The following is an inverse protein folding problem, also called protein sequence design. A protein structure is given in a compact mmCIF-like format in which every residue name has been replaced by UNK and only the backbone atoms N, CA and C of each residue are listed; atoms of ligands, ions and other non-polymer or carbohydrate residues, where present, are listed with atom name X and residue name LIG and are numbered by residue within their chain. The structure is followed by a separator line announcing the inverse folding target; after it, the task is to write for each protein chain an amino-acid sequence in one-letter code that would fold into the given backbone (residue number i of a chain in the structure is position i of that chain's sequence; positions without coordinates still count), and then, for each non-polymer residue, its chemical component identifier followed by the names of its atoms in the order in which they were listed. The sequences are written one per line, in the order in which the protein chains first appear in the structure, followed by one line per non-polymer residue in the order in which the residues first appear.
data_IF_789059833050
#
_entry.id   IF_789059833050
#
_cell.length_a   1.000
_cell.length_b   1.000
_cell.length_c   1.000
_cell.angle_alpha   90.00
_cell.angle_beta   90.00
_cell.angle_gamma   90.00
#
_symmetry.space_group_name_H-M   'P 1'
#
loop_
_entity.id
_entity.type
_entity.pdbx_description
1 polymer ?
#
# COMPACT_ATOMS: atom_id res chain seq x y z
N UNK A 1 -3.65 8.81 -2.73
CA UNK A 1 -4.23 10.03 -1.61
C UNK A 1 -5.34 10.77 -2.81
N UNK A 2 -5.92 11.10 -1.37
CA UNK A 2 -7.31 12.08 -1.82
C UNK A 2 -7.26 13.45 -1.25
N UNK A 3 -8.04 14.19 -2.51
CA UNK A 3 -8.36 15.47 -1.97
C UNK A 3 -9.79 15.98 -1.29
N UNK A 4 -10.06 16.30 -0.72
CA UNK A 4 -11.60 16.79 -0.51
C UNK A 4 -11.79 18.21 -0.83
N UNK A 5 -13.26 18.26 -1.50
CA UNK A 5 -13.73 19.14 -1.81
C UNK A 5 -14.20 20.47 -0.38
N UNK A 6 -13.51 22.29 -1.17
CA UNK A 6 -13.58 23.09 0.05
C UNK A 6 -14.69 24.09 -0.66
N UNK A 7 -15.30 25.36 -0.01
CA UNK A 7 -16.01 25.28 0.07
C UNK A 7 -15.77 26.56 -1.39
N UNK A 8 -14.54 26.91 -1.56
CA UNK A 8 -14.09 27.60 -2.63
C UNK A 8 -14.17 26.70 -3.87
N UNK A 9 -14.85 25.65 -3.85
CA UNK A 9 -14.22 24.93 -4.84
C UNK A 9 -12.96 23.70 -4.82
N UNK A 10 -12.03 23.92 -4.55
CA UNK A 10 -10.80 23.72 -4.22
C UNK A 10 -10.97 22.62 -4.03
N UNK A 11 -9.76 21.65 -4.17
CA UNK A 11 -9.69 20.45 -3.48
C UNK A 11 -8.27 19.90 -2.52
N UNK A 12 -8.63 20.08 -1.22
CA UNK A 12 -7.33 19.90 -0.58
C UNK A 12 -7.28 18.69 0.15
N UNK A 13 -5.92 18.49 -0.11
CA UNK A 13 -5.33 16.65 0.50
C UNK A 13 -5.87 16.20 2.03
N UNK A 14 -6.67 15.25 1.98
CA UNK A 14 -6.87 14.51 3.38
C UNK A 14 -5.10 14.00 4.12
N UNK A 15 -5.26 14.67 5.02
CA UNK A 15 -3.73 13.91 5.86
C UNK A 15 -4.03 12.56 6.49
N UNK A 16 -5.03 11.89 6.79
CA UNK A 16 -5.05 11.04 7.92
C UNK A 16 -6.57 10.18 7.56
N UNK A 17 -7.09 9.44 8.66
CA UNK A 17 -8.10 8.76 8.20
C UNK A 17 -9.26 9.74 9.13
N UNK A 18 -8.98 10.18 10.15
CA UNK A 18 -10.06 11.38 10.86
C UNK A 18 -10.33 12.36 10.00
N UNK A 19 -9.52 12.99 9.17
CA UNK A 19 -9.60 13.70 7.53
C UNK A 19 -10.63 13.58 6.74
N UNK A 20 -10.57 11.97 6.81
CA UNK A 20 -11.74 11.72 5.53
C UNK A 20 -13.03 11.65 6.08
N UNK A 21 -14.01 11.91 5.40
CA UNK A 21 -15.36 12.80 5.62
C UNK A 21 -16.26 11.64 5.63
N UNK A 22 -16.26 10.49 4.38
CA UNK A 22 -16.77 9.27 3.82
C UNK A 22 -17.12 9.95 2.62
N UNK A 23 -18.40 10.14 2.43
CA UNK A 23 -19.18 10.21 1.58
C UNK A 23 -19.15 11.90 1.08
N UNK A 24 -19.20 12.07 -0.45
CA UNK A 24 -18.76 13.63 0.04
C UNK A 24 -18.04 13.65 -1.94
N UNK A 25 -17.45 14.86 -2.28
CA UNK A 25 -16.94 14.74 -3.55
C UNK A 25 -15.22 15.11 -3.13
N UNK A 26 -14.73 14.22 -4.23
CA UNK A 26 -13.24 13.77 -3.78
C UNK A 26 -12.58 14.15 -5.04
N UNK A 27 -11.14 14.39 -5.09
CA UNK A 27 -9.46 14.15 -6.54
C UNK A 27 -9.59 12.93 -6.04
N UNK A 28 -9.26 11.89 -6.64
CA UNK A 28 -8.32 10.55 -5.85
C UNK A 28 -6.84 10.78 -6.96
N UNK A 29 -5.92 10.64 -6.14
CA UNK A 29 -5.18 11.07 -7.11
C UNK A 29 -3.91 9.62 -6.92
N UNK A 30 -2.76 8.87 -7.71
CA UNK A 30 -1.32 8.67 -7.11
C UNK A 30 -0.44 9.35 -7.32
N UNK A 31 0.46 9.13 -6.83
CA UNK A 31 2.03 10.04 -7.04
C UNK A 31 2.97 8.84 -7.80
N UNK A 32 3.16 9.61 -9.01
CA UNK A 32 4.08 8.21 -10.19
C UNK A 32 5.56 8.51 -9.44
N UNK A 33 6.09 7.64 -10.38
CA UNK A 33 7.60 7.49 -9.58
C UNK A 33 8.55 9.04 -10.04
N UNK A 34 8.24 9.81 -10.88
CA UNK A 34 8.12 11.13 -11.17
C UNK A 34 8.13 12.19 -10.41
N UNK A 35 7.46 11.88 -9.19
CA UNK A 35 6.77 12.92 -8.27
C UNK A 35 5.60 13.61 -8.89
N UNK A 36 4.81 13.43 -9.21
CA UNK A 36 3.92 14.05 -10.11
C UNK A 36 2.58 13.21 -9.77
N UNK A 37 1.73 14.02 -9.57
CA UNK A 37 0.46 13.84 -9.18
C UNK A 37 -0.74 12.99 -10.77
N UNK A 38 -1.32 12.21 -10.53
CA UNK A 38 -1.99 11.75 -11.90
C UNK A 38 -3.28 11.23 -10.95
N UNK A 39 -4.20 11.74 -11.45
CA UNK A 39 -5.74 12.01 -10.81
C UNK A 39 -6.24 10.86 -11.57
N UNK A 40 -7.64 10.34 -11.28
CA UNK A 40 -8.17 8.90 -10.94
C UNK A 40 -9.26 8.77 -11.50
N UNK A 41 -10.27 8.83 -12.64
CA UNK A 41 -11.94 8.55 -12.51
C UNK A 41 -12.38 8.63 -13.80
N UNK A 42 -11.64 8.82 -15.05
CA UNK A 42 -11.74 9.47 -16.22
C UNK A 42 -11.49 8.19 -17.35
N UNK A 43 -12.47 7.93 -18.42
CA UNK A 43 -11.71 7.02 -19.32
C UNK A 43 -11.81 7.57 -20.21
N UNK A 44 -11.52 7.25 -21.27
CA UNK A 44 -11.10 8.10 -22.72
C UNK A 44 -12.61 8.09 -23.26
N UNK A 45 -13.33 9.18 -23.57
CA UNK A 45 -14.33 9.86 -24.04
C UNK A 45 -14.44 8.53 -25.41
N UNK A 46 -16.55 8.35 -24.93
CA UNK A 46 -17.28 7.78 -25.78
C UNK A 46 -16.23 5.99 -25.23
N UNK A 47 -15.74 5.74 -24.61
CA UNK A 47 -15.18 4.23 -23.36
C UNK A 47 -16.21 4.38 -22.44
N UNK A 48 -16.91 2.88 -22.54
CA UNK A 48 -17.24 2.06 -21.56
C UNK A 48 -16.51 1.34 -20.28
N UNK A 49 -15.39 0.84 -21.09
CA UNK A 49 -14.27 0.05 -20.77
C UNK A 49 -13.03 0.26 -20.68
N UNK A 50 -12.68 -0.12 -19.98
CA UNK A 50 -10.51 0.10 -20.07
C UNK A 50 -10.37 0.97 -18.85
N UNK A 51 -8.80 1.28 -19.31
CA UNK A 51 -7.73 1.24 -18.04
C UNK A 51 -7.66 3.03 -18.53
N UNK A 52 -7.36 3.59 -17.40
CA UNK A 52 -7.64 5.35 -17.39
C UNK A 52 -6.25 5.42 -17.39
N UNK A 53 -5.50 6.47 -18.71
CA UNK A 53 -4.77 7.06 -18.75
C UNK A 53 -4.72 8.65 -18.41
N UNK A 54 -4.63 8.78 -17.36
CA UNK A 54 -4.38 9.68 -17.17
C UNK A 54 -2.99 11.06 -17.42
N UNK A 55 -3.21 12.34 -17.37
CA UNK A 55 -1.94 13.41 -17.45
C UNK A 55 -2.09 14.00 -16.45
N UNK A 56 -0.41 14.24 -15.72
CA UNK A 56 -0.28 15.11 -14.40
C UNK A 56 -1.44 16.07 -14.00
N UNK A 57 -1.38 16.39 -12.79
CA UNK A 57 -2.17 17.40 -12.42
C UNK A 57 -1.21 18.27 -11.66
N UNK A 58 -1.57 19.64 -11.74
CA UNK A 58 -1.07 20.19 -10.78
C UNK A 58 -1.09 20.35 -9.08
N UNK A 59 -0.95 19.95 -8.33
CA UNK A 59 -0.77 20.18 -6.66
C UNK A 59 0.12 20.96 -6.15
N UNK A 60 -0.33 22.44 -5.38
CA UNK A 60 0.08 23.56 -5.13
C UNK A 60 0.43 23.57 -3.38
N UNK A 61 0.86 23.26 -2.52
CA UNK A 61 0.95 23.30 -1.01
C UNK A 61 -0.46 22.39 -0.41
N UNK A 62 -0.14 20.96 -1.57
CA UNK A 62 -1.69 19.96 -0.91
C UNK A 62 -2.96 20.54 -1.49
N UNK A 63 -2.89 21.24 -2.28
CA UNK A 63 -4.16 22.24 -2.96
C UNK A 63 -4.50 21.66 -4.39
N UNK A 64 -5.65 21.20 -5.20
CA UNK A 64 -5.82 20.96 -6.69
C UNK A 64 -6.65 22.50 -6.80
N UNK A 65 -6.65 22.96 -7.67
CA UNK A 65 -7.59 24.28 -8.05
C UNK A 65 -8.93 23.57 -8.99
N UNK A 66 -10.01 24.01 -8.72
CA UNK A 66 -11.41 24.32 -9.17
C UNK A 66 -11.16 23.91 -10.37
N UNK A 67 -10.83 24.59 -11.25
CA UNK A 67 -10.95 24.27 -13.13
C UNK A 67 -9.97 23.34 -13.47
N UNK A 68 -8.68 23.27 -12.44
CA UNK A 68 -7.85 21.93 -12.82
C UNK A 68 -8.29 20.43 -12.47
N UNK A 69 -9.34 20.53 -11.33
CA UNK A 69 -10.21 19.33 -10.67
C UNK A 69 -11.39 18.98 -11.47
N UNK A 70 -11.66 20.16 -12.13
CA UNK A 70 -13.12 19.32 -13.24
C UNK A 70 -13.76 18.03 -13.56
N UNK A 71 -12.61 18.00 -14.38
CA UNK A 71 -12.22 16.53 -15.06
C UNK A 71 -12.65 15.11 -14.24
N UNK A 72 -12.07 15.35 -13.00
CA UNK A 72 -11.28 14.19 -12.03
C UNK A 72 -12.31 14.19 -11.08
N UNK A 73 -12.89 14.65 -10.12
CA UNK A 73 -13.97 14.40 -9.21
C UNK A 73 -14.86 13.51 -9.22
N UNK A 74 -14.57 12.84 -8.75
CA UNK A 74 -14.96 11.54 -7.96
C UNK A 74 -16.39 11.89 -6.56
N UNK A 75 -17.20 11.77 -6.88
CA UNK A 75 -18.62 11.46 -6.09
C UNK A 75 -18.72 10.22 -5.13
N UNK A 76 -18.26 10.67 -3.95
CA UNK A 76 -18.81 8.84 -3.08
C UNK A 76 -19.93 9.13 -2.44
N UNK A 77 -20.68 7.93 -2.62
CA UNK A 77 -22.04 7.84 -2.15
C UNK A 77 -22.34 6.54 -1.07
N UNK A 78 -22.40 6.29 0.04
CA UNK A 78 -22.26 5.71 1.01
C UNK A 78 -23.08 4.74 0.78
N UNK A 79 -22.60 3.19 0.64
CA UNK A 79 -23.52 2.25 0.68
C UNK A 79 -23.34 0.98 1.90
N UNK A 80 -24.03 0.05 2.26
CA UNK A 80 -23.79 -1.00 3.49
C UNK A 80 -22.39 -0.93 3.11
N UNK A 81 -21.72 -1.62 1.89
CA UNK A 81 -20.58 -2.47 1.76
C UNK A 81 -19.37 -1.07 1.93
N UNK A 82 -19.59 0.07 1.93
CA UNK A 82 -18.85 1.25 1.51
C UNK A 82 -19.10 1.80 0.41
N UNK A 83 -18.82 2.52 -0.56
CA UNK A 83 -18.84 3.43 -1.49
C UNK A 83 -18.92 3.20 -2.58
N UNK A 84 -20.39 3.81 -3.50
CA UNK A 84 -20.42 4.19 -4.87
C UNK A 84 -19.44 5.04 -5.32
N UNK A 85 -19.07 5.13 -6.83
CA UNK A 85 -18.10 6.42 -7.21
C UNK A 85 -18.76 6.36 -8.51
N UNK A 86 -18.70 7.87 -8.76
CA UNK A 86 -19.44 8.30 -9.55
C UNK A 86 -18.92 9.04 -10.46
N UNK A 87 -18.16 9.51 -11.72
CA UNK A 87 -17.38 10.13 -12.21
C UNK A 87 -17.78 11.76 -12.49
N UNK A 88 -17.19 12.77 -12.87
CA UNK A 88 -17.50 13.87 -13.31
C UNK A 88 -18.21 13.98 -14.29
N UNK A 89 -18.71 13.39 -15.06
CA UNK A 89 -19.65 13.47 -16.19
C UNK A 89 -20.69 12.08 -15.64
N UNK A 90 -21.36 12.17 -14.09
CA UNK A 90 -22.42 11.29 -13.79
C UNK A 90 -22.12 9.63 -14.23
N UNK A 91 -21.15 9.16 -14.21
CA UNK A 91 -21.20 7.39 -14.33
C UNK A 91 -20.61 7.01 -13.56
N UNK A 92 -21.68 5.82 -12.64
CA UNK A 92 -20.64 5.03 -11.85
C UNK A 92 -19.57 4.31 -12.43
N UNK A 93 -18.39 3.97 -11.55
CA UNK A 93 -17.43 3.06 -11.79
C UNK A 93 -17.93 1.93 -11.45
N UNK A 94 -17.69 0.57 -11.85
CA UNK A 94 -17.90 -0.59 -11.24
C UNK A 94 -16.90 -1.73 -11.99
N UNK A 95 -16.45 -2.82 -11.77
CA UNK A 95 -15.90 -4.11 -12.06
C UNK A 95 -16.81 -4.86 -12.69
N UNK A 96 -16.40 -5.92 -13.95
CA UNK A 96 -16.85 -7.21 -14.14
C UNK A 96 -16.00 -8.09 -14.72
N UNK A 97 -16.66 -9.21 -14.67
CA UNK A 97 -15.47 -10.57 -14.91
C UNK A 97 -14.23 -10.48 -13.84
N UNK A 98 -13.22 -10.72 -14.32
CA UNK A 98 -12.27 -11.30 -14.02
C UNK A 98 -11.08 -10.24 -14.96
N UNK A 99 -11.75 -9.01 -15.03
CA UNK A 99 -10.44 -8.04 -16.02
C UNK A 99 -10.16 -6.96 -14.86
N UNK A 100 -9.27 -6.48 -15.17
CA UNK A 100 -8.07 -5.10 -14.13
C UNK A 100 -8.82 -3.60 -14.78
N UNK A 101 -8.98 -3.88 -15.69
CA UNK A 101 -10.08 -2.95 -16.44
C UNK A 101 -11.64 -2.45 -15.89
N UNK A 102 -11.99 -0.98 -15.71
CA UNK A 102 -12.73 -0.14 -15.14
C UNK A 102 -13.88 -0.22 -16.02
N UNK A 103 -15.14 -0.49 -15.77
CA UNK A 103 -16.43 0.14 -16.66
C UNK A 103 -17.26 1.17 -15.93
N UNK A 104 -18.05 1.58 -16.81
CA UNK A 104 -18.62 3.12 -16.49
C UNK A 104 -19.95 2.52 -17.17
N UNK A 105 -21.15 3.26 -15.86
CA UNK A 105 -22.55 2.96 -16.45
C UNK A 105 -23.05 4.18 -15.91
N UNK A 106 -24.08 4.62 -16.49
CA UNK A 106 -25.20 6.00 -15.79
C UNK A 106 -26.07 5.51 -14.46
N UNK A 107 -26.06 4.10 -14.19
CA UNK A 107 -26.99 3.81 -13.53
C UNK A 107 -26.20 2.77 -12.36
N UNK A 108 -26.46 2.53 -11.00
CA UNK A 108 -25.56 1.59 -10.16
C UNK A 108 -26.46 0.28 -10.37
N UNK A 109 -25.46 -0.93 -10.99
CA UNK A 109 -26.43 -2.34 -11.14
C UNK A 109 -26.06 -2.97 -9.68
N UNK A 110 -26.33 -4.70 -10.03
CA UNK A 110 -26.54 -5.17 -8.99
C UNK A 110 -25.26 -5.77 -8.48
N UNK A 111 -24.06 -5.80 -8.85
CA UNK A 111 -23.01 -6.18 -8.43
C UNK A 111 -21.30 -4.73 -9.07
N UNK A 112 -20.42 -5.31 -8.48
CA UNK A 112 -19.16 -4.62 -8.81
C UNK A 112 -19.01 -3.25 -8.69
N UNK A 113 -20.29 -2.21 -8.21
CA UNK A 113 -20.79 -1.08 -7.51
C UNK A 113 -19.91 -0.40 -6.93
N UNK A 114 -19.38 -1.39 -5.81
CA UNK A 114 -19.05 -1.20 -3.76
C UNK A 114 -17.36 -0.96 -4.01
N UNK A 115 -17.26 -0.01 -3.36
CA UNK A 115 -15.41 0.06 -2.70
C UNK A 115 -15.61 0.64 -1.71
N UNK A 116 -14.45 -0.14 -0.36
CA UNK A 116 -14.07 0.19 0.10
C UNK A 116 -12.39 1.41 -0.23
N UNK A 117 -12.48 2.07 1.09
CA UNK A 117 -11.51 3.04 1.03
C UNK A 117 -10.77 3.28 2.28
N UNK A 118 -9.86 2.65 2.89
CA UNK A 118 -8.94 2.39 3.57
C UNK A 118 -7.80 3.53 4.03
N UNK A 119 -7.81 4.20 5.17
CA UNK A 119 -6.22 4.76 4.98
C UNK A 119 -5.13 4.03 5.90
N UNK A 120 -3.78 3.34 4.79
CA UNK A 120 -3.43 2.51 5.03
C UNK A 120 -1.74 3.62 5.88
N UNK A 121 -1.87 4.77 5.88
CA UNK A 121 -0.81 5.79 6.80
C UNK A 121 -0.76 6.83 6.25
N UNK A 122 -0.40 7.83 6.97
CA UNK A 122 -0.37 9.31 6.41
C UNK A 122 -1.77 9.66 5.80
N UNK A 123 -1.51 10.25 4.53
CA UNK A 123 -2.49 10.61 3.32
C UNK A 123 -2.39 9.70 2.28
N UNK A 124 -2.07 8.26 2.74
CA UNK A 124 -2.11 7.39 1.57
C UNK A 124 -3.59 6.31 1.86
N UNK A 125 -4.40 6.40 0.96
CA UNK A 125 -5.70 5.50 0.92
C UNK A 125 -5.54 3.78 -0.22
N UNK A 126 -5.90 3.26 0.12
CA UNK A 126 -6.10 1.88 -0.49
C UNK A 126 -7.75 2.09 -1.10
N UNK A 127 -8.23 1.69 -2.54
CA UNK A 127 -9.30 1.71 -2.70
C UNK A 127 -9.53 0.44 -3.25
N UNK A 128 -10.57 -0.52 -2.65
CA UNK A 128 -10.21 -1.80 -3.09
C UNK A 128 -11.85 -2.15 -3.77
N UNK A 129 -12.12 -2.21 -4.93
CA UNK A 129 -13.71 -3.44 -5.51
C UNK A 129 -13.99 -4.46 -4.08
N UNK A 130 -15.26 -4.08 -3.36
CA UNK A 130 -16.04 -5.17 -2.92
C UNK A 130 -15.86 -6.35 -3.14
N UNK A 131 -16.55 -6.56 -4.21
CA UNK A 131 -16.81 -7.93 -4.78
C UNK A 131 -15.46 -8.69 -5.34
N UNK A 132 -14.64 -7.84 -6.37
CA UNK A 132 -13.66 -8.29 -6.84
C UNK A 132 -12.27 -8.52 -5.65
N UNK A 133 -12.48 -7.67 -4.55
CA UNK A 133 -11.18 -7.57 -3.78
C UNK A 133 -9.86 -7.36 -4.62
N UNK A 134 -9.91 -6.08 -5.64
CA UNK A 134 -8.95 -5.38 -6.65
C UNK A 134 -8.92 -4.26 -6.21
N UNK A 135 -7.39 -3.61 -5.89
CA UNK A 135 -6.96 -2.44 -5.42
C UNK A 135 -6.71 -1.92 -6.94
N UNK A 136 -7.33 -0.22 -6.89
CA UNK A 136 -6.70 0.43 -7.66
C UNK A 136 -5.79 1.12 -7.66
N UNK A 137 -4.73 0.76 -9.04
CA UNK A 137 -3.03 1.18 -8.28
C UNK A 137 -2.78 1.57 -10.13
N UNK A 138 -2.07 2.47 -9.83
CA UNK A 138 -1.40 3.57 -11.50
C UNK A 138 -0.21 2.68 -11.71
N UNK A 139 -0.08 2.33 -13.03
CA UNK A 139 0.97 1.17 -13.33
C UNK A 139 1.93 2.14 -14.46
N UNK A 140 3.22 2.39 -14.40
CA UNK A 140 3.88 2.57 -15.60
C UNK A 140 4.23 1.90 -16.69
N UNK A 141 3.68 1.48 -17.82
CA UNK A 141 4.27 0.68 -19.01
C UNK A 141 4.25 1.42 -20.41
N UNK A 142 5.23 1.00 -20.87
CA UNK A 142 5.32 1.66 -22.51
C UNK A 142 5.06 3.16 -22.14
N UNK A 143 5.86 3.99 -21.74
CA UNK A 143 6.10 5.36 -21.64
C UNK A 143 5.02 5.86 -21.43
N UNK A 144 4.03 5.38 -20.68
CA UNK A 144 2.60 5.76 -20.11
C UNK A 144 1.91 5.16 -19.00
N UNK A 145 1.59 6.46 -18.05
CA UNK A 145 1.04 5.91 -16.59
C UNK A 145 -0.63 5.45 -16.80
N UNK A 146 -1.31 4.08 -16.43
CA UNK A 146 -2.54 4.21 -16.49
C UNK A 146 -2.96 3.68 -14.95
N UNK A 147 -4.12 3.48 -14.82
CA UNK A 147 -4.77 3.32 -13.96
C UNK A 147 -5.32 1.77 -14.36
N UNK A 148 -5.23 1.14 -13.56
CA UNK A 148 -6.01 -0.46 -13.43
C UNK A 148 -6.55 -0.67 -11.99
N UNK A 149 -7.19 -2.02 -11.60
CA UNK A 149 -7.61 -2.16 -10.70
C UNK A 149 -7.03 -3.81 -10.43
N UNK A 150 -6.08 -4.04 -9.75
CA UNK A 150 -5.56 -5.18 -9.73
C UNK A 150 -5.87 -5.96 -8.31
N UNK A 151 -6.46 -7.20 -8.18
CA UNK A 151 -5.60 -8.64 -6.80
C UNK A 151 -4.73 -7.63 -6.49
N UNK A 152 -4.84 -7.23 -4.56
CA UNK A 152 -4.07 -6.98 -3.80
C UNK A 152 -2.65 -7.95 -4.56
N UNK A 153 -1.62 -7.50 -4.58
CA UNK A 153 -0.52 -8.31 -4.60
C UNK A 153 -0.80 -8.94 -2.91
N UNK A 154 -0.67 -9.84 -2.82
CA UNK A 154 -0.48 -10.30 -1.98
C UNK A 154 0.64 -9.94 -1.40
N UNK A 155 0.66 -8.53 -0.69
CA UNK A 155 1.66 -8.81 0.64
C UNK A 155 1.76 -9.82 1.22
N UNK A 156 2.20 -10.86 0.85
CA UNK A 156 2.87 -11.83 1.77
C UNK A 156 3.75 -10.78 2.04
N UNK A 157 3.01 -10.36 3.51
CA UNK A 157 4.22 -10.07 4.67
C UNK A 157 5.43 -10.69 4.17
N UNK A 158 6.74 -10.43 3.91
CA UNK A 158 7.89 -11.48 3.73
C UNK A 158 7.71 -11.75 5.18
N UNK A 159 6.95 -13.36 5.00
CA UNK A 159 6.89 -14.48 5.96
C UNK A 159 8.34 -15.04 5.78
N UNK A 160 9.35 -14.06 5.75
CA UNK A 160 10.61 -15.19 5.90
C UNK A 160 10.04 -16.38 6.78
N UNK A 161 10.10 -17.51 6.03
CA UNK A 161 9.94 -18.52 6.81
C UNK A 161 11.09 -19.03 7.82
N UNK A 162 10.47 -19.30 8.90
CA UNK A 162 11.53 -19.79 9.49
C UNK A 162 12.69 -20.12 9.31
N UNK A 163 14.00 -19.78 8.99
CA UNK A 163 14.96 -20.18 8.24
C UNK A 163 15.42 -19.72 6.92
N UNK A 164 14.87 -18.21 6.58
CA UNK A 164 15.17 -17.54 5.44
C UNK A 164 15.82 -16.14 5.62
N UNK A 165 15.86 -15.70 6.92
CA UNK A 165 16.86 -14.93 7.75
C UNK A 165 18.04 -15.34 8.35
N UNK A 166 18.06 -16.41 7.58
CA UNK A 166 19.05 -17.61 8.40
C UNK A 166 20.47 -17.74 7.21
N UNK A 167 21.69 -16.77 7.27
CA UNK A 167 22.61 -16.69 6.53
C UNK A 167 22.74 -15.55 5.46
N UNK A 168 23.43 -15.78 4.57
CA UNK A 168 24.36 -14.59 3.68
C UNK A 168 23.25 -13.98 3.29
N UNK A 169 21.81 -14.61 2.83
CA UNK A 169 20.89 -13.97 2.37
C UNK A 169 19.71 -13.03 2.57
N UNK A 170 19.71 -13.08 3.96
CA UNK A 170 18.93 -12.22 4.90
C UNK A 170 19.93 -11.06 5.54
N UNK A 171 20.70 -10.79 5.10
CA UNK A 171 21.69 -9.55 5.73
C UNK A 171 21.64 -9.48 6.86
N UNK A 172 21.84 -10.51 8.13
CA UNK A 172 21.89 -10.58 9.38
C UNK A 172 23.59 -10.58 9.44
N UNK A 173 24.15 -9.80 10.60
CA UNK A 173 25.65 -9.52 10.80
C UNK A 173 25.83 -10.03 11.96
N UNK A 174 26.76 -10.90 12.68
CA UNK A 174 27.26 -11.14 13.43
C UNK A 174 28.20 -10.56 13.68
N UNK A 175 28.53 -10.08 15.38
CA UNK A 175 29.60 -9.16 15.56
C UNK A 175 30.00 -10.21 16.68
N UNK A 176 31.08 -10.57 17.16
CA UNK A 176 31.60 -10.90 17.84
C UNK A 176 32.79 -10.46 18.97
N UNK A 177 32.27 -9.63 20.06
CA UNK A 177 33.26 -9.00 21.13
C UNK A 177 33.77 -9.67 21.89
N UNK A 178 33.21 -11.19 22.43
CA UNK A 178 34.32 -11.89 23.02
C UNK A 178 33.46 -13.12 23.41
N UNK A 179 34.45 -14.02 22.45
CA UNK A 179 33.51 -15.64 22.33
C UNK A 179 34.39 -16.60 23.02
N UNK A 180 35.54 -15.76 23.62
CA UNK A 180 36.55 -17.04 24.57
C UNK A 180 37.49 -17.67 23.32
N UNK A 181 37.27 -18.95 23.37
CA UNK A 181 37.78 -20.48 23.09
C UNK A 181 36.94 -20.86 21.82
N UNK A 182 35.23 -20.44 21.86
CA UNK A 182 34.44 -20.97 21.00
C UNK A 182 35.25 -20.58 19.68
N UNK A 183 34.13 -21.49 18.63
CA UNK A 183 34.67 -21.00 17.51
C UNK A 183 33.49 -20.00 17.28
N UNK A 184 32.81 -20.15 17.24
CA UNK A 184 30.84 -19.11 17.52
C UNK A 184 29.93 -19.57 18.48
N UNK A 185 29.10 -18.48 18.29
CA UNK A 185 27.99 -18.64 19.28
C UNK A 185 26.61 -18.65 18.82
N UNK A 186 26.73 -17.88 17.65
CA UNK A 186 25.48 -17.83 16.38
C UNK A 186 25.71 -18.68 15.67
N UNK A 187 24.22 -19.52 15.55
CA UNK A 187 24.40 -20.74 14.54
C UNK A 187 23.11 -20.28 13.47
N UNK A 188 23.36 -20.44 12.38
CA UNK A 188 21.79 -21.01 11.68
C UNK A 188 21.27 -22.28 11.45
N UNK A 189 20.54 -22.83 11.64
CA UNK A 189 20.11 -24.34 11.50
C UNK A 189 18.94 -24.06 10.79
N UNK A 190 18.58 -24.88 9.87
CA UNK A 190 17.10 -25.54 8.96
C UNK A 190 16.36 -25.68 10.14
N UNK A 191 16.76 -26.54 11.48
CA UNK A 191 15.49 -26.71 12.00
C UNK A 191 14.70 -25.52 13.51
N UNK A 192 16.08 -25.10 13.65
CA UNK A 192 15.98 -24.14 14.70
C UNK A 192 15.85 -22.45 14.16
N UNK A 193 16.21 -22.13 13.06
CA UNK A 193 16.64 -20.79 12.82
C UNK A 193 18.11 -20.45 13.47
N UNK A 194 18.00 -18.94 13.71
CA UNK A 194 19.09 -18.39 14.24
C UNK A 194 19.15 -18.82 15.96
N UNK A 195 20.18 -19.98 15.95
CA UNK A 195 20.01 -19.91 17.74
C UNK A 195 21.68 -19.53 17.90
N UNK A 196 21.66 -18.88 19.60
CA UNK A 196 22.96 -18.77 20.34
C UNK A 196 23.10 -19.95 21.60
N UNK A 197 24.36 -20.42 21.56
CA UNK A 197 24.46 -20.86 22.34
C UNK A 197 26.05 -20.89 23.08
N UNK A 198 26.76 -20.67 23.90
CA UNK A 198 27.83 -20.63 24.86
C UNK A 198 28.15 -22.42 25.68
N UNK A 199 27.08 -23.06 25.66
CA UNK A 199 27.40 -24.14 26.37
C UNK A 199 28.28 -25.18 25.94
N UNK A 200 29.27 -25.56 25.78
CA UNK A 200 30.37 -26.72 25.01
C UNK A 200 30.70 -27.24 25.67
N UNK A 201 30.77 -28.94 25.75
CA UNK A 201 31.59 -29.38 26.32
C UNK A 201 31.03 -29.63 28.01
N UNK A 202 29.39 -29.14 28.22
CA UNK A 202 29.22 -29.32 29.45
C UNK A 202 29.59 -27.82 30.36
N UNK A 203 30.43 -27.09 29.87
CA UNK A 203 30.35 -25.85 30.37
C UNK A 203 29.78 -24.78 29.73
N UNK A 204 29.34 -23.77 30.73
CA UNK A 204 28.64 -22.23 30.22
C UNK A 204 30.46 -21.79 29.88
N UNK A 205 30.39 -21.17 29.00
CA UNK A 205 31.19 -19.82 28.68
C UNK A 205 30.61 -18.34 28.90
N UNK A 206 31.47 -17.28 29.13
CA UNK A 206 30.97 -15.65 29.32
C UNK A 206 30.93 -15.63 27.65
N UNK A 207 30.28 -14.95 27.09
CA UNK A 207 30.35 -14.52 26.18
C UNK A 207 29.50 -13.13 25.65
N UNK A 208 30.26 -12.39 24.86
CA UNK A 208 29.53 -10.99 24.37
C UNK A 208 29.50 -11.26 22.87
N UNK A 209 28.54 -11.26 22.46
CA UNK A 209 28.18 -11.49 20.72
C UNK A 209 26.95 -10.76 20.29
N UNK A 210 26.90 -10.36 19.07
CA UNK A 210 25.26 -9.56 18.93
C UNK A 210 24.74 -10.13 17.15
N UNK A 211 23.40 -10.52 17.23
CA UNK A 211 23.23 -10.63 16.03
C UNK A 211 22.12 -9.52 15.61
N UNK A 212 22.60 -8.64 14.24
CA UNK A 212 22.65 -7.43 13.97
C UNK A 212 21.48 -7.88 12.77
N UNK A 213 20.39 -7.36 12.83
CA UNK A 213 19.21 -7.07 11.22
C UNK A 213 20.47 -6.37 10.46
N UNK A 214 19.57 -6.64 9.59
CA UNK A 214 20.31 -5.50 8.15
C UNK A 214 18.89 -4.02 8.92
N UNK A 215 19.74 -3.37 7.54
CA UNK A 215 18.52 -1.83 7.93
C UNK A 215 17.43 -2.35 7.72
N UNK A 216 16.05 -2.07 8.58
CA UNK A 216 15.01 -1.95 8.24
C UNK A 216 14.51 -0.70 7.95
N UNK A 217 13.95 -0.42 6.67
CA UNK A 217 13.31 1.00 6.34
C UNK A 217 11.88 0.73 7.11
N UNK A 218 11.34 1.53 7.79
CA UNK A 218 10.53 2.25 8.30
C UNK A 218 9.69 3.39 7.35
N UNK A 219 8.51 3.25 6.41
CA UNK A 219 8.29 3.81 5.84
C UNK A 219 7.14 5.05 6.84
N UNK A 220 8.05 6.75 6.62
CA UNK A 220 7.42 7.63 7.20
C UNK A 220 6.30 7.37 7.48
N UNK A 221 5.48 7.91 8.67
CA UNK A 221 4.13 7.81 9.34
C UNK A 221 3.78 6.39 9.12
N UNK A 222 4.16 5.03 8.92
CA UNK A 222 3.78 3.44 9.31
C UNK A 222 3.31 3.56 11.11
N UNK A 223 1.85 3.11 11.29
CA UNK A 223 1.28 3.36 12.22
C UNK A 223 2.17 2.35 13.36
N UNK A 224 2.56 2.41 13.99
CA UNK A 224 3.43 1.58 15.04
C UNK A 224 3.89 0.35 14.54
N UNK A 225 4.80 0.22 13.60
CA UNK A 225 6.12 -1.02 13.70
C UNK A 225 6.17 -1.48 14.81
N UNK A 226 5.89 -2.85 14.70
CA UNK A 226 6.02 -3.79 15.34
C UNK A 226 7.01 -4.88 14.96
N UNK A 227 8.12 -5.68 15.41
CA UNK A 227 8.95 -6.75 15.01
C UNK A 227 8.15 -7.92 16.08
N UNK A 228 7.97 -9.25 15.55
CA UNK A 228 7.70 -10.17 15.97
C UNK A 228 8.94 -11.28 16.34
N UNK A 229 8.77 -11.60 17.28
CA UNK A 229 10.07 -12.26 17.79
C UNK A 229 9.71 -13.50 18.04
N UNK A 230 9.80 -14.96 17.70
CA UNK A 230 9.81 -16.28 18.15
C UNK A 230 10.88 -16.48 18.42
N UNK A 231 10.95 -16.58 19.96
CA UNK A 231 12.18 -17.14 20.76
C UNK A 231 11.58 -18.30 21.85
N UNK A 232 12.83 -19.42 22.05
CA UNK A 232 12.69 -20.20 23.05
C UNK A 232 14.03 -20.55 23.82
N UNK A 233 14.05 -20.53 24.56
CA UNK A 233 15.22 -20.90 25.99
C UNK A 233 15.02 -22.23 26.20
N UNK A 234 16.25 -22.92 26.48
CA UNK A 234 16.53 -23.96 26.83
C UNK A 234 17.49 -24.09 28.73
#
# INVERSE_FOLDING_TARGET
VLFAKKDDGSFAKVANKKSFAGAGEYVIAAVGADAQYYPFGRLADGKTYGYMYPKAIAVENGVIAADAAADFVITLEATEAGFTMKNAIGQYLYMSGNYDSFNVKNEVGDAGFDWTIENTGSDQFVITNVEKGKSVKLNYYNGSYSFGSYAAEKVEGKTYAANTLCGDEGGFTIYDVNIGSLSFVWQNTAQYGWKASAYVGGVNNATETYLVSPAIEIEEGAALPYITIDEAFR
#
